data_IF_009471838967
#
_entry.id   IF_009471838967
#
_cell.length_a   1.000
_cell.length_b   1.000
_cell.length_c   1.000
_cell.angle_alpha   90.00
_cell.angle_beta   90.00
_cell.angle_gamma   90.00
#
_symmetry.space_group_name_H-M   'P 1'
#
loop_
_entity.id
_entity.type
_entity.pdbx_description
1 polymer ?
#
# COMPACT_ATOMS: atom_id res chain seq x y z
N UNK A 1 -2.75 20.04 -30.19
CA UNK A 1 -2.22 20.99 -29.53
C UNK A 1 -2.55 20.26 -27.62
N UNK A 2 -1.09 19.69 -27.37
CA UNK A 2 -0.61 18.85 -26.01
C UNK A 2 -0.42 20.15 -25.47
N UNK A 3 -0.60 20.79 -24.31
CA UNK A 3 0.02 21.22 -23.16
C UNK A 3 0.56 20.60 -21.92
N UNK A 4 1.87 20.54 -21.77
CA UNK A 4 1.83 20.43 -20.64
C UNK A 4 1.45 20.36 -19.06
N UNK A 5 0.76 19.49 -19.04
CA UNK A 5 -0.07 19.63 -17.42
C UNK A 5 0.66 19.01 -16.45
N UNK A 6 1.67 19.80 -15.55
CA UNK A 6 2.22 18.96 -14.54
C UNK A 6 1.97 18.37 -13.54
N UNK A 7 1.72 16.80 -13.46
CA UNK A 7 1.26 16.39 -12.02
C UNK A 7 2.16 15.72 -12.17
N UNK A 8 3.55 16.54 -11.26
CA UNK A 8 4.71 16.36 -11.01
C UNK A 8 3.74 15.62 -9.64
N UNK A 9 3.44 14.30 -9.21
CA UNK A 9 2.87 13.19 -8.34
C UNK A 9 3.92 13.54 -7.54
N UNK A 10 3.77 13.94 -6.02
CA UNK A 10 4.17 14.63 -5.23
C UNK A 10 4.91 13.24 -4.96
N UNK A 11 6.34 13.38 -3.96
CA UNK A 11 7.23 12.25 -3.91
C UNK A 11 6.68 11.47 -2.72
N UNK A 12 5.76 10.23 -3.78
CA UNK A 12 5.18 9.17 -2.81
C UNK A 12 5.76 9.01 -1.70
N UNK A 13 6.07 9.65 -0.55
CA UNK A 13 6.27 9.13 1.03
C UNK A 13 5.45 7.57 1.43
N UNK A 14 6.63 6.24 0.74
CA UNK A 14 5.83 5.26 1.36
C UNK A 14 5.88 5.59 3.01
N UNK A 15 5.22 4.78 3.79
CA UNK A 15 5.58 4.85 5.44
C UNK A 15 5.94 3.50 5.96
N UNK A 16 5.49 2.62 4.88
CA UNK A 16 6.22 1.29 5.10
C UNK A 16 6.37 0.47 4.17
N UNK A 17 7.42 0.20 4.10
CA UNK A 17 7.59 -1.15 3.16
C UNK A 17 7.19 -2.37 4.14
N UNK A 18 6.77 -3.87 3.46
CA UNK A 18 6.52 -4.43 3.85
C UNK A 18 6.83 -5.73 2.90
N UNK A 19 7.61 -6.79 3.23
CA UNK A 19 8.03 -8.03 2.97
C UNK A 19 6.88 -8.83 3.02
N UNK A 20 5.76 -9.29 1.96
CA UNK A 20 4.97 -10.33 1.76
C UNK A 20 5.72 -11.86 1.98
N UNK A 21 5.66 -12.50 2.85
CA UNK A 21 6.53 -13.88 3.00
C UNK A 21 5.41 -14.71 1.72
N UNK A 22 5.66 -15.99 1.13
CA UNK A 22 4.98 -16.66 0.41
C UNK A 22 4.06 -17.68 1.43
N UNK A 23 3.53 -17.65 2.39
CA UNK A 23 2.75 -18.22 3.30
C UNK A 23 1.35 -18.38 2.60
N UNK A 24 1.38 -17.26 1.93
CA UNK A 24 -0.12 -17.61 1.79
C UNK A 24 -0.07 -17.34 0.08
N UNK A 25 -1.00 -18.33 -1.14
CA UNK A 25 -1.02 -18.12 -2.25
C UNK A 25 -2.04 -16.55 -2.45
N UNK A 26 -1.34 -15.78 -3.55
CA UNK A 26 -2.19 -15.06 -3.93
C UNK A 26 -3.51 -14.94 -4.64
N UNK A 27 -4.57 -14.72 -4.69
CA UNK A 27 -5.45 -14.82 -5.19
C UNK A 27 -5.86 -14.43 -6.49
N UNK A 28 -5.78 -15.39 -7.38
CA UNK A 28 -6.10 -14.65 -8.91
C UNK A 28 -7.10 -14.21 -9.24
N UNK A 29 -8.02 -14.03 -8.51
CA UNK A 29 -9.35 -12.75 -8.90
C UNK A 29 -8.78 -11.65 -8.33
N UNK A 30 -9.41 -10.84 -9.12
CA UNK A 30 -8.45 -9.09 -8.79
C UNK A 30 -9.07 -8.89 -7.97
N UNK A 31 -10.47 -8.65 -7.80
CA UNK A 31 -11.00 -8.04 -6.46
C UNK A 31 -10.63 -8.82 -4.74
N UNK A 32 -10.79 -10.13 -5.06
CA UNK A 32 -10.12 -10.83 -4.12
C UNK A 32 -8.93 -10.75 -3.43
N UNK A 33 -7.84 -10.26 -4.63
CA UNK A 33 -6.43 -9.73 -4.41
C UNK A 33 -6.84 -8.30 -3.42
N UNK A 34 -7.50 -7.40 -4.22
CA UNK A 34 -8.14 -6.37 -3.68
C UNK A 34 -8.36 -6.11 -1.97
N UNK A 35 -9.56 -7.00 -2.44
CA UNK A 35 -9.78 -7.42 -0.88
C UNK A 35 -8.58 -7.73 -0.03
N UNK A 36 -8.21 -8.76 0.04
CA UNK A 36 -6.95 -9.04 0.73
C UNK A 36 -6.00 -8.41 1.02
N UNK A 37 -5.29 -7.32 0.04
CA UNK A 37 -4.48 -6.42 0.55
C UNK A 37 -4.95 -5.29 1.41
N UNK A 38 -6.84 -5.12 1.30
CA UNK A 38 -7.33 -3.22 2.01
C UNK A 38 -6.94 -4.12 3.55
N UNK A 39 -7.69 -5.65 3.89
CA UNK A 39 -7.48 -6.07 5.35
C UNK A 39 -6.00 -5.93 5.65
N UNK A 40 -5.22 -6.55 5.06
CA UNK A 40 -3.84 -6.08 5.20
C UNK A 40 -3.17 -5.31 5.73
N UNK A 41 -3.78 -4.31 5.13
CA UNK A 41 -3.26 -2.96 5.13
C UNK A 41 -4.10 -2.31 6.88
N UNK A 42 -5.22 -2.28 6.44
CA UNK A 42 -6.01 -1.67 7.64
C UNK A 42 -5.43 -2.75 8.79
N UNK A 43 -4.97 -3.88 8.91
CA UNK A 43 -4.38 -4.33 10.40
C UNK A 43 -2.98 -3.78 10.31
N UNK A 44 -2.40 -3.66 9.14
CA UNK A 44 -0.83 -3.67 9.37
C UNK A 44 -0.29 -2.27 9.61
N UNK A 45 -0.99 -1.35 9.23
CA UNK A 45 -0.68 0.69 8.92
C UNK A 45 -0.66 0.96 10.50
N UNK A 46 -1.84 0.63 11.41
CA UNK A 46 -1.93 1.27 12.89
C UNK A 46 -0.81 1.14 13.56
N UNK A 47 -0.37 -0.10 13.69
CA UNK A 47 0.58 -1.02 14.16
C UNK A 47 2.14 -0.67 13.87
N UNK A 48 2.32 -0.37 12.57
CA UNK A 48 3.79 -0.21 11.90
C UNK A 48 3.86 1.72 12.27
N UNK A 49 2.71 2.51 12.16
CA UNK A 49 2.95 4.24 12.10
C UNK A 49 3.11 4.11 13.59
N UNK A 50 2.23 3.48 14.20
CA UNK A 50 2.40 3.63 16.61
C UNK A 50 4.09 2.75 16.38
N UNK A 51 5.10 1.76 15.81
CA UNK A 51 5.84 1.36 16.14
C UNK A 51 6.88 2.76 15.49
N UNK A 52 7.10 3.46 14.53
CA UNK A 52 7.53 4.30 13.96
C UNK A 52 7.51 5.92 14.76
N UNK A 53 6.42 5.72 15.98
CA UNK A 53 6.70 7.26 16.57
C UNK A 53 5.56 8.40 15.93
N UNK A 54 4.86 7.68 14.88
CA UNK A 54 3.57 8.19 14.10
C UNK A 54 2.61 8.28 14.58
N UNK A 55 1.77 9.51 14.70
CA UNK A 55 0.45 9.27 15.39
C UNK A 55 -0.34 9.81 14.45
#
# INVERSE_FOLDING_TARGET
MWGPGADQGSPRKYAVLVELGESKPVPEDVADRRKALKEFINGFVPSALKARGCS
#
